data_IF_640461916047
#
_entry.id   IF_640461916047
#
_cell.length_a   1.000
_cell.length_b   1.000
_cell.length_c   1.000
_cell.angle_alpha   90.00
_cell.angle_beta   90.00
_cell.angle_gamma   90.00
#
_symmetry.space_group_name_H-M   'P 1'
#
loop_
_entity.id
_entity.type
_entity.pdbx_description
1 polymer ?
#
# COMPACT_ATOMS: atom_id res chain seq x y z
N UNK A 1 -1.17 3.22 -26.21
CA UNK A 1 -0.94 4.50 -25.46
C UNK A 1 -0.64 3.93 -24.76
N UNK A 2 -0.70 3.92 -25.38
CA UNK A 2 -0.77 4.62 -24.79
C UNK A 2 -0.42 4.82 -24.77
N UNK A 3 -0.24 5.08 -24.75
CA UNK A 3 -0.01 5.49 -24.80
C UNK A 3 -0.09 5.80 -24.24
N UNK A 4 -0.17 6.27 -24.83
CA UNK A 4 -0.39 7.29 -24.57
C UNK A 4 -0.74 7.52 -24.28
N UNK A 5 -0.98 7.43 -24.60
CA UNK A 5 -0.71 8.29 -24.13
C UNK A 5 -1.06 8.43 -23.92
N UNK A 6 -1.05 8.76 -24.84
CA UNK A 6 -1.08 9.34 -24.55
C UNK A 6 -0.93 9.52 -23.91
N UNK A 7 -1.33 10.14 -24.47
CA UNK A 7 -1.01 10.50 -23.47
C UNK A 7 -1.26 10.85 -23.21
N UNK A 8 -1.59 10.67 -23.57
CA UNK A 8 -1.54 11.74 -22.87
C UNK A 8 -1.55 12.33 -22.77
N UNK A 9 -2.40 11.48 -22.63
CA UNK A 9 -2.39 12.27 -22.05
C UNK A 9 -2.78 12.27 -21.34
N UNK A 10 -2.90 12.00 -21.98
CA UNK A 10 -3.21 13.18 -20.70
C UNK A 10 -3.05 12.40 -19.65
N UNK A 11 -3.33 12.73 -21.08
CA UNK A 11 -3.61 13.47 -20.09
C UNK A 11 -3.51 13.17 -19.71
N UNK A 12 -4.12 12.91 -19.61
CA UNK A 12 -4.54 13.08 -18.60
C UNK A 12 -4.33 13.32 -17.96
N UNK A 13 -4.02 13.53 -17.78
CA UNK A 13 -4.35 13.77 -17.32
C UNK A 13 -4.15 13.73 -16.51
N UNK A 14 -4.39 13.95 -16.80
CA UNK A 14 -4.74 13.93 -16.56
C UNK A 14 -4.57 14.62 -14.92
N UNK A 15 -4.43 14.35 -15.70
CA UNK A 15 -4.59 15.03 -15.01
C UNK A 15 -4.39 15.42 -14.53
N UNK A 16 -4.52 14.51 -14.27
CA UNK A 16 -5.20 15.44 -14.36
C UNK A 16 -5.03 16.60 -13.69
N UNK A 17 -5.05 16.97 -13.37
CA UNK A 17 -4.63 18.16 -12.58
C UNK A 17 -5.78 17.85 -11.47
N UNK A 18 -5.12 17.48 -10.48
CA UNK A 18 -5.85 17.08 -9.10
C UNK A 18 -4.92 17.96 -8.08
N UNK A 19 -6.40 18.60 -7.14
CA UNK A 19 -5.79 19.07 -6.20
C UNK A 19 -5.47 19.12 -5.25
N UNK A 20 -6.13 17.74 -4.67
CA UNK A 20 -5.99 16.41 -3.70
C UNK A 20 -4.99 15.51 -4.74
N UNK A 21 -4.66 14.46 -3.43
CA UNK A 21 -4.13 13.09 -3.85
C UNK A 21 -5.36 12.44 -4.01
N UNK A 22 -5.28 11.91 -4.94
CA UNK A 22 -6.49 10.47 -5.17
C UNK A 22 -5.83 9.58 -3.92
N UNK A 23 -7.26 9.06 -3.42
CA UNK A 23 -7.25 8.10 -2.34
C UNK A 23 -8.03 7.41 -2.42
N UNK A 24 -7.49 5.94 -2.31
CA UNK A 24 -8.78 5.31 -2.11
C UNK A 24 -8.40 4.32 -0.54
N UNK A 25 -9.99 5.03 0.12
CA UNK A 25 -9.77 5.08 1.53
C UNK A 25 -9.93 3.52 2.04
N UNK A 26 -10.75 2.39 0.96
CA UNK A 26 -10.96 1.21 1.19
C UNK A 26 -9.83 0.66 1.08
N UNK A 27 -9.54 0.54 -0.12
CA UNK A 27 -8.14 -0.13 -0.50
C UNK A 27 -7.09 -0.04 0.90
N UNK A 28 -6.99 1.40 1.09
CA UNK A 28 -6.06 1.49 1.97
C UNK A 28 -6.08 0.66 3.59
N UNK A 29 -7.25 1.05 4.03
CA UNK A 29 -7.88 0.35 5.06
C UNK A 29 -7.47 -1.09 5.42
N UNK A 30 -7.62 -1.83 3.96
CA UNK A 30 -7.68 -2.71 3.73
C UNK A 30 -5.99 -3.22 3.67
N UNK A 31 -5.02 -2.28 3.10
CA UNK A 31 -3.91 -2.85 3.21
C UNK A 31 -3.17 -2.62 4.59
N UNK A 32 -3.51 -1.67 5.34
CA UNK A 32 -3.13 -1.63 6.64
C UNK A 32 -3.53 -2.98 7.46
N UNK A 33 -5.01 -2.93 7.57
CA UNK A 33 -5.53 -4.21 8.22
C UNK A 33 -4.59 -5.40 7.83
N UNK A 34 -4.22 -5.45 6.75
CA UNK A 34 -3.10 -6.83 6.18
C UNK A 34 -2.02 -6.83 7.16
N UNK A 35 -1.58 -5.56 7.09
CA UNK A 35 0.33 -5.28 6.87
C UNK A 35 0.02 -5.51 9.29
N UNK A 36 -0.64 -4.94 9.63
CA UNK A 36 -1.06 -4.88 11.03
C UNK A 36 -1.32 -7.24 11.18
N UNK A 37 -1.77 -7.48 10.22
CA UNK A 37 -1.92 -9.25 10.82
C UNK A 37 -0.78 -9.34 10.69
N UNK A 38 0.09 -9.43 9.60
CA UNK A 38 1.34 -9.74 9.34
C UNK A 38 2.22 -9.62 9.80
N UNK A 39 2.37 -8.35 10.63
CA UNK A 39 3.48 -8.10 12.02
C UNK A 39 2.73 -9.10 12.88
N UNK A 40 1.84 -8.95 13.28
CA UNK A 40 1.29 -9.67 14.78
C UNK A 40 1.66 -11.37 14.57
N UNK A 41 1.99 -11.93 13.40
CA UNK A 41 2.17 -13.11 13.16
C UNK A 41 3.60 -13.26 12.99
N UNK A 42 4.46 -12.07 12.64
CA UNK A 42 5.52 -12.69 13.08
C UNK A 42 6.36 -12.11 14.01
N UNK A 43 5.21 -11.81 15.07
CA UNK A 43 5.32 -11.07 16.20
C UNK A 43 6.81 -10.21 16.92
N UNK A 44 6.50 -8.91 16.09
CA UNK A 44 7.15 -7.82 16.03
C UNK A 44 6.68 -6.93 16.57
N UNK A 45 7.30 -5.72 17.06
CA UNK A 45 6.69 -4.40 17.80
C UNK A 45 7.15 -3.87 16.68
N UNK A 46 5.98 -2.51 16.33
CA UNK A 46 5.89 -1.46 15.44
C UNK A 46 7.52 -0.69 15.46
N UNK A 47 8.10 -0.91 16.31
CA UNK A 47 9.44 -0.25 16.39
C UNK A 47 10.83 -1.12 15.78
N UNK A 48 10.06 -2.40 15.97
CA UNK A 48 11.57 -3.01 15.48
C UNK A 48 11.10 -3.26 14.14
N UNK A 49 10.47 -3.54 13.49
CA UNK A 49 10.16 -3.15 11.76
C UNK A 49 10.71 -1.76 11.67
N UNK A 50 10.44 -0.78 12.29
CA UNK A 50 11.10 0.05 11.88
C UNK A 50 12.94 0.10 11.83
N UNK A 51 13.48 -0.58 13.39
CA UNK A 51 14.73 -1.05 12.98
C UNK A 51 15.48 -1.55 12.37
N UNK A 52 14.45 -2.87 11.23
CA UNK A 52 14.83 -3.85 10.48
C UNK A 52 14.70 -2.91 9.42
N UNK A 53 14.08 -2.42 9.00
CA UNK A 53 13.74 -2.03 7.28
C UNK A 53 13.25 -0.77 7.33
N UNK A 54 13.47 0.51 8.31
CA UNK A 54 13.70 1.86 8.27
C UNK A 54 12.29 2.36 7.72
N UNK A 55 11.07 1.54 7.87
CA UNK A 55 9.87 2.03 7.65
C UNK A 55 8.58 2.19 8.56
N UNK A 56 8.49 3.39 9.10
CA UNK A 56 7.33 3.68 10.05
C UNK A 56 6.05 3.17 9.80
N UNK A 57 6.19 1.82 10.20
CA UNK A 57 4.57 1.12 10.08
C UNK A 57 4.03 1.70 10.64
N UNK A 58 3.80 2.23 11.83
CA UNK A 58 2.97 2.90 12.54
C UNK A 58 2.73 3.63 11.75
N UNK A 59 2.54 4.55 11.02
CA UNK A 59 1.71 5.60 9.81
C UNK A 59 1.67 5.08 8.42
N UNK A 60 1.49 3.90 8.53
CA UNK A 60 0.83 3.21 7.64
C UNK A 60 -0.04 2.25 8.13
N UNK A 61 -0.10 2.24 9.69
CA UNK A 61 -0.89 0.78 10.07
C UNK A 61 -2.67 2.20 10.68
N UNK A 62 -2.31 3.25 10.28
CA UNK A 62 -3.22 4.37 10.96
C UNK A 62 -4.33 4.42 9.68
N UNK A 63 -4.19 3.91 8.46
CA UNK A 63 -5.30 3.42 7.35
C UNK A 63 -5.56 4.91 6.82
N UNK A 64 -4.58 6.06 6.83
CA UNK A 64 -4.30 7.27 6.10
C UNK A 64 -3.51 7.37 5.51
N UNK A 65 -2.15 6.48 5.51
CA UNK A 65 -1.00 6.61 4.67
C UNK A 65 -1.04 6.89 3.26
N UNK A 66 -0.75 6.93 2.24
CA UNK A 66 -1.08 6.48 0.63
C UNK A 66 0.20 5.87 0.80
N UNK A 67 0.48 4.63 0.59
CA UNK A 67 1.71 4.17 0.79
C UNK A 67 1.99 3.95 -0.69
N UNK A 68 3.84 4.36 -1.02
CA UNK A 68 4.12 3.96 -2.54
C UNK A 68 4.59 2.74 -2.12
N UNK A 69 4.75 1.88 -3.55
CA UNK A 69 5.09 0.71 -4.18
C UNK A 69 6.04 -0.15 -3.01
N UNK A 70 7.26 1.05 -3.35
CA UNK A 70 8.46 0.17 -2.96
C UNK A 70 8.90 0.00 -1.64
N UNK A 71 8.41 0.70 -0.70
CA UNK A 71 7.93 0.01 0.76
C UNK A 71 7.35 -0.51 1.40
N UNK A 72 6.20 -0.65 0.02
CA UNK A 72 5.05 -1.74 0.53
C UNK A 72 5.80 -3.03 0.17
N UNK A 73 6.32 -2.84 -0.90
CA UNK A 73 7.24 -4.08 -1.36
C UNK A 73 8.22 -4.66 -0.78
N UNK A 74 8.67 -3.89 0.06
CA UNK A 74 10.04 -4.47 1.10
C UNK A 74 9.33 -4.67 2.59
N UNK A 75 8.31 -4.12 2.64
CA UNK A 75 7.52 -5.13 4.07
C UNK A 75 7.10 -6.16 3.48
N UNK A 76 6.65 -6.39 2.39
CA UNK A 76 6.13 -8.02 1.85
C UNK A 76 7.31 -8.76 1.78
N UNK A 77 8.58 -8.38 1.70
CA UNK A 77 9.79 -9.49 1.84
C UNK A 77 10.14 -9.73 3.41
N UNK A 78 9.71 -8.70 3.94
CA UNK A 78 10.12 -8.42 5.32
C UNK A 78 9.36 -9.34 6.05
N UNK A 79 8.36 -9.54 5.92
CA UNK A 79 7.17 -10.56 6.45
C UNK A 79 7.28 -11.69 5.78
N UNK A 80 7.97 -12.17 4.64
CA UNK A 80 7.81 -13.21 4.02
C UNK A 80 6.71 -13.52 2.92
N UNK A 81 6.16 -12.52 2.42
CA UNK A 81 4.74 -12.71 1.26
C UNK A 81 5.37 -12.31 0.14
N UNK A 82 4.64 -12.82 -1.53
CA UNK A 82 4.97 -11.92 -1.92
C UNK A 82 3.78 -10.76 -2.55
N UNK A 83 4.64 -9.76 -3.08
CA UNK A 83 3.71 -8.60 -3.35
C UNK A 83 2.37 -9.24 -4.13
N UNK A 84 2.48 -10.03 -4.99
CA UNK A 84 0.98 -10.65 -5.56
C UNK A 84 0.22 -11.22 -4.24
N UNK A 85 0.76 -12.20 -3.59
CA UNK A 85 -0.20 -13.17 -2.51
C UNK A 85 -1.14 -11.51 -1.46
N UNK A 86 -0.03 -10.84 -1.01
CA UNK A 86 -0.50 -9.38 -0.21
C UNK A 86 -1.68 -9.13 -0.98
N UNK A 87 -1.42 -8.67 -2.10
CA UNK A 87 -2.55 -8.07 -3.29
C UNK A 87 -3.47 -8.85 -3.09
N UNK A 88 -3.48 -10.20 -3.43
CA UNK A 88 -4.52 -11.28 -3.57
C UNK A 88 -5.34 -10.64 -2.38
N UNK A 89 -4.67 -11.09 -1.13
CA UNK A 89 -5.65 -10.94 0.42
C UNK A 89 -6.40 -9.88 0.42
N UNK A 90 -5.98 -8.58 0.01
CA UNK A 90 -6.26 -7.10 0.30
C UNK A 90 -7.51 -7.20 -0.75
N UNK A 91 -7.37 -7.53 -2.19
CA UNK A 91 -8.65 -7.49 -3.00
C UNK A 91 -9.15 -8.17 -2.56
N UNK A 92 -9.64 -9.22 -1.85
CA UNK A 92 -10.43 -10.07 -1.46
C UNK A 92 -11.43 -9.17 -0.02
N UNK A 93 -10.50 -8.85 0.37
CA UNK A 93 -11.42 -8.14 1.37
C UNK A 93 -11.58 -6.71 1.35
N UNK A 94 -11.11 -6.19 0.77
CA UNK A 94 -11.10 -4.86 0.15
C UNK A 94 -12.54 -5.12 -0.82
N UNK A 95 -13.17 -6.40 -1.54
CA UNK A 95 -14.19 -6.98 -1.98
C UNK A 95 -15.60 -6.76 -0.81
N UNK A 96 -15.08 -7.84 0.17
CA UNK A 96 -15.99 -8.07 1.03
C UNK A 96 -16.59 -6.91 1.73
N UNK A 97 -15.68 -5.37 1.82
CA UNK A 97 -16.86 -4.18 2.44
C UNK A 97 -17.63 -4.08 1.39
#
# INVERSE_FOLDING_TARGET
MMYKSLSNIGEVCFFVNMKQPWRDITLLKAIAGRLRELRAEKGVSQETVYEDTGIHIGKIETEKYNITVSPLARLCRYYGISLGAFFDQVEDRSDAE
#
